data_IF_574637480869
#
_entry.id   IF_574637480869
#
_cell.length_a   1.000
_cell.length_b   1.000
_cell.length_c   1.000
_cell.angle_alpha   90.00
_cell.angle_beta   90.00
_cell.angle_gamma   90.00
#
_symmetry.space_group_name_H-M   'P 1'
#
loop_
_entity.id
_entity.type
_entity.pdbx_description
1 polymer ?
#
# COMPACT_ATOMS: atom_id res chain seq x y z
N UNK A 1 -6.65 27.52 2.75
CA UNK A 1 -7.40 26.44 3.17
C UNK A 1 -5.81 25.85 3.78
N UNK A 2 -6.05 25.02 5.18
CA UNK A 2 -4.44 24.57 5.65
C UNK A 2 -3.87 24.11 4.87
N UNK A 3 -2.38 24.00 5.24
CA UNK A 3 -1.61 23.94 3.75
C UNK A 3 -1.48 22.16 4.17
N UNK A 4 -1.21 21.26 3.83
CA UNK A 4 -1.51 19.75 3.50
C UNK A 4 0.22 19.13 3.60
N UNK A 5 1.40 20.06 3.41
CA UNK A 5 2.46 19.74 3.40
C UNK A 5 3.02 20.65 3.83
N UNK A 6 4.16 20.45 5.00
CA UNK A 6 4.78 21.42 6.10
C UNK A 6 6.11 21.42 5.58
N UNK A 7 6.79 22.32 5.00
CA UNK A 7 8.90 22.36 4.58
C UNK A 7 9.38 22.97 6.09
N UNK A 8 10.20 22.17 6.63
CA UNK A 8 10.88 22.92 7.65
C UNK A 8 12.26 22.51 7.12
N UNK A 9 13.19 23.41 7.38
CA UNK A 9 14.44 23.28 6.64
C UNK A 9 15.74 23.86 7.48
N UNK A 10 16.31 23.13 8.59
CA UNK A 10 17.27 23.31 9.19
C UNK A 10 18.53 23.80 8.81
N UNK A 11 19.27 24.55 9.90
CA UNK A 11 20.74 25.18 9.80
C UNK A 11 21.81 24.24 9.32
N UNK A 12 21.39 22.94 9.80
CA UNK A 12 21.93 21.67 9.11
C UNK A 12 22.24 20.97 7.82
N UNK A 13 21.26 21.79 7.03
CA UNK A 13 21.06 21.24 5.82
C UNK A 13 20.06 20.30 5.65
N UNK A 14 19.49 19.76 6.74
CA UNK A 14 18.45 18.72 6.94
C UNK A 14 16.91 19.22 6.97
N UNK A 15 16.11 18.70 5.44
CA UNK A 15 14.80 19.34 5.37
C UNK A 15 13.85 18.18 6.18
N UNK A 16 12.66 18.94 6.35
CA UNK A 16 11.39 17.62 6.67
C UNK A 16 10.91 18.25 6.10
N UNK A 17 9.91 17.49 5.02
CA UNK A 17 8.82 17.55 4.68
C UNK A 17 7.70 16.27 5.24
N UNK A 18 6.65 17.31 6.01
CA UNK A 18 5.90 16.62 6.66
C UNK A 18 4.49 16.37 6.08
N UNK A 19 3.69 15.45 5.83
CA UNK A 19 2.04 14.99 5.34
C UNK A 19 1.33 15.12 6.20
N UNK A 20 -0.02 16.27 6.25
CA UNK A 20 -0.68 16.41 7.66
C UNK A 20 -1.71 16.81 6.92
N UNK A 21 -2.55 16.00 6.58
CA UNK A 21 -3.80 16.10 5.44
C UNK A 21 -4.62 16.83 7.00
N UNK A 22 -5.23 17.96 6.84
CA UNK A 22 -6.30 19.06 7.79
C UNK A 22 -7.59 17.54 8.38
N UNK A 23 -8.08 17.97 9.58
CA UNK A 23 -9.46 16.97 9.70
C UNK A 23 -9.90 15.45 8.73
N UNK A 24 -8.41 14.97 8.70
CA UNK A 24 -8.07 13.47 8.13
C UNK A 24 -7.25 12.69 9.34
N UNK A 25 -7.89 11.59 9.75
CA UNK A 25 -6.81 10.66 10.42
C UNK A 25 -6.40 10.01 10.28
N UNK A 26 -5.90 9.91 8.31
CA UNK A 26 -4.96 9.25 7.53
C UNK A 26 -4.34 10.52 6.54
N UNK A 27 -3.44 10.04 6.12
CA UNK A 27 -2.75 10.89 4.93
C UNK A 27 -3.00 10.25 3.98
N UNK A 28 -3.97 10.52 2.90
CA UNK A 28 -4.39 10.15 1.25
C UNK A 28 -3.83 10.88 0.43
N UNK A 29 -3.66 10.86 -0.74
CA UNK A 29 -3.52 11.59 -1.63
C UNK A 29 -4.71 11.65 -2.62
N UNK A 30 -5.16 12.71 -2.28
CA UNK A 30 -6.43 13.82 -2.96
C UNK A 30 -5.43 14.40 -3.98
N UNK A 31 -6.44 15.02 -5.16
CA UNK A 31 -6.27 15.72 -6.24
C UNK A 31 -5.26 17.16 -5.67
N UNK A 32 -5.78 17.51 -4.52
CA UNK A 32 -5.33 18.85 -3.64
C UNK A 32 -4.10 18.69 -3.34
N UNK A 33 -3.39 17.35 -2.47
CA UNK A 33 -2.34 16.67 -1.71
C UNK A 33 -1.60 16.45 -3.01
N UNK A 34 -1.77 15.89 -4.28
CA UNK A 34 -0.92 15.72 -5.24
C UNK A 34 -0.44 17.33 -5.93
N UNK A 35 -1.24 18.18 -5.77
CA UNK A 35 -1.21 19.87 -6.46
C UNK A 35 -0.46 19.82 -5.68
N UNK A 36 -0.48 20.10 -4.11
CA UNK A 36 0.37 20.60 -3.12
C UNK A 36 2.15 19.97 -2.60
N UNK A 37 2.01 18.44 -2.97
CA UNK A 37 3.34 17.98 -3.19
C UNK A 37 4.17 17.96 -5.00
N UNK A 38 3.31 19.14 -5.71
CA UNK A 38 4.24 18.97 -7.05
C UNK A 38 4.61 20.37 -6.45
N UNK A 39 4.00 21.14 -5.85
CA UNK A 39 4.56 22.35 -5.59
C UNK A 39 5.80 22.18 -4.73
N UNK A 40 6.16 21.33 -3.42
CA UNK A 40 6.78 21.26 -2.57
C UNK A 40 7.95 20.55 -3.49
N UNK A 41 7.74 19.42 -4.11
CA UNK A 41 8.78 18.96 -5.03
C UNK A 41 9.48 20.35 -5.76
N UNK A 42 8.81 20.90 -6.61
CA UNK A 42 9.43 22.25 -7.15
C UNK A 42 10.28 22.82 -6.34
N UNK A 43 9.37 23.30 -5.42
CA UNK A 43 10.07 24.08 -3.98
C UNK A 43 11.28 23.67 -3.46
N UNK A 44 11.67 22.39 -3.04
CA UNK A 44 12.91 21.80 -2.93
C UNK A 44 13.83 21.88 -3.66
N UNK A 45 13.41 21.16 -4.94
CA UNK A 45 14.47 21.16 -6.11
C UNK A 45 15.31 22.31 -6.29
N UNK A 46 14.83 23.03 -6.09
CA UNK A 46 15.45 24.72 -6.59
C UNK A 46 16.38 25.26 -5.08
N UNK A 47 16.48 24.51 -4.05
CA UNK A 47 17.23 25.14 -2.91
C UNK A 47 18.19 24.66 -2.72
N UNK A 48 19.02 25.43 -2.40
CA UNK A 48 20.58 25.13 -2.35
C UNK A 48 21.02 24.93 -0.83
N UNK A 49 20.41 24.90 0.21
CA UNK A 49 20.66 24.90 1.22
C UNK A 49 20.00 23.67 2.20
N UNK A 50 19.69 22.44 1.07
CA UNK A 50 19.17 21.06 1.52
C UNK A 50 20.09 20.10 1.05
N UNK A 51 20.38 20.03 1.99
CA UNK A 51 21.44 18.20 1.53
C UNK A 51 21.15 17.09 2.13
N UNK A 52 19.56 16.48 2.58
CA UNK A 52 19.17 15.62 2.67
C UNK A 52 17.38 16.22 3.02
N UNK A 53 16.66 15.43 2.72
CA UNK A 53 15.02 15.59 2.96
C UNK A 53 14.34 14.12 3.40
N UNK A 54 13.49 14.35 4.29
CA UNK A 54 12.72 13.59 5.34
C UNK A 54 11.37 13.80 4.75
N UNK A 55 10.82 12.47 4.39
CA UNK A 55 9.32 12.89 4.20
C UNK A 55 8.80 12.04 5.67
N UNK A 56 7.85 12.70 6.05
CA UNK A 56 6.96 12.37 7.79
C UNK A 56 5.92 12.61 7.12
N UNK A 57 4.78 11.54 8.27
CA UNK A 57 3.89 12.05 8.63
C UNK A 57 3.37 12.79 9.25
N UNK A 58 2.67 13.41 9.92
CA UNK A 58 1.96 14.11 10.92
C UNK A 58 0.76 13.40 11.76
N UNK A 59 0.60 12.11 11.17
CA UNK A 59 -0.32 11.10 11.46
C UNK A 59 -0.16 10.26 12.63
N UNK A 60 -0.35 9.75 13.89
CA UNK A 60 0.55 9.13 14.67
C UNK A 60 0.60 7.81 13.92
N UNK A 61 -0.44 6.68 13.62
CA UNK A 61 -0.78 5.71 13.33
C UNK A 61 -0.52 4.85 11.80
N UNK A 62 0.10 6.36 10.94
CA UNK A 62 -0.39 5.97 9.81
C UNK A 62 0.48 7.10 9.33
N UNK A 63 1.62 6.20 7.97
CA UNK A 63 2.13 7.05 7.19
C UNK A 63 1.37 7.73 6.09
N UNK A 64 1.05 7.09 5.42
CA UNK A 64 0.63 7.34 3.89
C UNK A 64 -0.62 6.36 3.34
N UNK A 65 -1.80 6.40 3.59
CA UNK A 65 -2.76 5.04 3.37
C UNK A 65 -3.15 4.83 1.39
N UNK A 66 -2.62 5.66 0.86
CA UNK A 66 -2.83 5.59 -0.41
C UNK A 66 -2.99 6.77 -1.45
N UNK A 67 -3.96 6.41 -2.07
CA UNK A 67 -4.91 7.33 -3.25
C UNK A 67 -6.20 7.28 -2.42
N UNK A 68 -7.03 8.28 -2.58
CA UNK A 68 -8.30 8.92 -2.10
C UNK A 68 -9.42 7.90 -3.06
N UNK A 69 -9.86 6.52 -2.40
CA UNK A 69 -10.61 5.58 -3.10
C UNK A 69 -12.05 6.06 -3.49
N UNK A 70 -12.74 7.23 -2.75
CA UNK A 70 -13.58 7.95 -3.57
C UNK A 70 -13.26 8.79 -4.69
N UNK A 71 -12.05 9.03 -5.05
CA UNK A 71 -12.08 9.78 -6.61
C UNK A 71 -11.62 8.51 -7.31
N UNK A 72 -11.12 7.31 -6.95
CA UNK A 72 -11.03 5.93 -8.01
C UNK A 72 -12.44 5.73 -8.32
N UNK A 73 -13.12 5.63 -7.07
CA UNK A 73 -14.56 5.27 -7.51
C UNK A 73 -15.49 6.51 -8.46
N UNK A 74 -15.22 7.97 -8.64
CA UNK A 74 -15.47 8.54 -9.64
C UNK A 74 -15.39 8.62 -10.67
N UNK A 75 -14.16 7.90 -11.18
CA UNK A 75 -13.38 8.44 -12.60
C UNK A 75 -14.07 6.95 -13.02
N UNK A 76 -14.97 7.19 -14.81
CA UNK A 76 -15.62 6.32 -15.24
C UNK A 76 -14.92 6.21 -16.90
N UNK A 77 -14.19 7.59 -16.89
CA UNK A 77 -13.39 7.59 -18.35
C UNK A 77 -12.18 6.51 -18.16
N UNK A 78 -11.71 5.83 -18.87
CA UNK A 78 -10.45 5.20 -18.92
C UNK A 78 -9.22 6.25 -19.17
N UNK A 79 -9.45 7.21 -19.90
CA UNK A 79 -8.59 8.44 -20.17
C UNK A 79 -8.00 8.89 -19.32
N UNK A 80 -9.44 9.47 -18.21
CA UNK A 80 -9.07 10.11 -17.07
C UNK A 80 -8.72 9.25 -16.16
N UNK A 81 -8.51 7.96 -15.98
CA UNK A 81 -7.88 7.00 -15.11
C UNK A 81 -6.48 6.85 -15.57
N UNK A 82 -5.99 7.21 -16.81
CA UNK A 82 -5.24 6.52 -16.89
C UNK A 82 -4.27 8.47 -16.93
N UNK A 83 -4.85 9.20 -17.06
CA UNK A 83 -3.58 10.40 -17.14
C UNK A 83 -3.62 10.69 -15.50
N UNK A 84 -4.58 10.50 -14.63
CA UNK A 84 -4.31 10.46 -13.28
C UNK A 84 -2.99 9.45 -12.99
N UNK A 85 -2.90 8.43 -13.29
CA UNK A 85 -2.04 7.42 -12.96
C UNK A 85 -0.77 8.08 -13.35
N UNK A 86 -0.46 8.66 -15.00
CA UNK A 86 0.66 9.05 -15.35
C UNK A 86 0.94 10.75 -14.65
N UNK A 87 -0.14 11.07 -13.51
CA UNK A 87 0.50 12.63 -12.95
C UNK A 87 1.39 11.41 -11.82
N UNK A 88 0.28 10.68 -11.20
CA UNK A 88 1.29 10.36 -10.38
C UNK A 88 3.02 9.48 -10.29
N UNK A 89 3.16 8.80 -11.55
CA UNK A 89 4.23 8.51 -11.70
C UNK A 89 5.41 9.87 -12.11
N UNK A 90 4.69 10.93 -12.68
CA UNK A 90 5.65 12.34 -12.69
C UNK A 90 6.18 12.70 -11.66
N UNK A 91 5.11 12.81 -10.84
CA UNK A 91 5.53 13.21 -9.81
C UNK A 91 6.76 12.54 -8.65
N UNK A 92 6.42 11.61 -8.53
CA UNK A 92 7.15 10.19 -8.05
C UNK A 92 8.28 10.13 -8.32
N UNK A 93 8.19 10.09 -10.03
CA UNK A 93 9.69 10.27 -10.74
C UNK A 93 10.31 11.68 -10.55
N UNK A 94 9.34 12.70 -10.36
CA UNK A 94 10.32 14.11 -9.77
C UNK A 94 11.32 13.95 -8.84
N UNK A 95 10.28 13.69 -7.77
CA UNK A 95 10.78 13.16 -6.05
C UNK A 95 11.94 12.49 -6.13
N UNK A 96 12.01 10.90 -6.93
CA UNK A 96 13.40 9.95 -7.53
C UNK A 96 14.56 10.83 -7.67
N UNK A 97 13.87 12.38 -8.37
CA UNK A 97 15.37 12.95 -8.94
C UNK A 97 15.87 13.85 -8.47
N UNK A 98 15.11 13.86 -7.55
CA UNK A 98 15.60 15.44 -6.52
C UNK A 98 17.32 15.02 -6.49
N UNK A 99 18.00 16.43 -6.01
CA UNK A 99 19.52 16.46 -6.59
C UNK A 99 20.16 15.86 -5.11
N UNK A 100 19.44 15.63 -3.58
CA UNK A 100 20.09 15.02 -2.51
C UNK A 100 19.39 13.81 -2.07
N UNK A 101 19.71 13.21 -1.34
CA UNK A 101 19.19 12.00 -0.19
C UNK A 101 18.06 12.51 -0.08
N UNK A 102 16.57 11.07 -0.41
CA UNK A 102 15.59 11.58 -0.10
C UNK A 102 15.07 10.25 1.10
N UNK A 103 14.33 10.31 2.18
CA UNK A 103 14.16 9.24 3.33
C UNK A 103 12.90 9.00 3.59
N UNK A 104 12.05 8.30 3.37
CA UNK A 104 11.09 8.02 3.91
C UNK A 104 10.89 7.83 5.41
N UNK A 105 9.89 7.97 6.12
CA UNK A 105 10.09 8.04 7.49
C UNK A 105 8.68 7.21 7.83
N UNK A 106 8.88 5.86 7.75
CA UNK A 106 7.21 4.77 7.86
C UNK A 106 7.58 4.53 9.26
N UNK A 107 6.07 5.43 9.78
CA UNK A 107 5.81 4.44 10.95
C UNK A 107 3.94 4.24 10.58
N UNK A 108 3.45 3.37 10.97
CA UNK A 108 2.45 3.16 11.32
C UNK A 108 1.89 2.71 9.31
N UNK A 109 0.68 2.73 8.73
CA UNK A 109 0.27 2.32 7.71
C UNK A 109 0.90 3.00 6.79
N UNK A 110 1.44 2.09 5.67
CA UNK A 110 2.21 2.81 4.36
C UNK A 110 1.86 1.72 3.64
N UNK A 111 1.13 1.94 2.51
CA UNK A 111 0.01 1.51 1.55
C UNK A 111 -0.26 2.45 0.14
N UNK A 112 -0.10 1.24 -0.71
CA UNK A 112 -0.49 1.90 -1.89
C UNK A 112 0.66 2.95 -2.79
N UNK A 113 -0.30 4.49 -3.01
CA UNK A 113 0.40 5.05 -3.20
C UNK A 113 1.38 5.81 -2.01
N UNK A 114 1.27 5.39 -0.76
CA UNK A 114 2.16 5.70 0.32
C UNK A 114 3.16 4.94 0.05
N UNK A 115 3.38 3.60 -0.05
CA UNK A 115 4.27 2.72 -0.62
C UNK A 115 5.16 3.18 -2.06
N UNK A 116 4.34 3.55 -2.92
CA UNK A 116 4.94 4.41 -3.98
C UNK A 116 6.18 5.18 -4.21
N UNK A 117 5.34 6.25 -2.81
CA UNK A 117 6.65 7.50 -3.44
C UNK A 117 7.86 6.83 -2.09
N UNK A 118 7.56 6.16 -1.09
CA UNK A 118 8.57 5.49 -0.55
C UNK A 118 9.43 4.77 -1.05
N UNK A 119 9.36 3.96 -2.39
CA UNK A 119 10.14 3.03 -3.36
C UNK A 119 10.85 4.20 -4.16
N UNK A 120 10.17 5.28 -4.70
CA UNK A 120 10.95 6.66 -5.50
C UNK A 120 11.45 7.15 -5.13
N UNK A 121 11.79 7.10 -2.95
CA UNK A 121 12.68 7.88 -1.78
C UNK A 121 13.98 6.80 -2.00
N UNK A 122 15.47 7.91 -1.80
CA UNK A 122 16.28 6.84 -1.99
C UNK A 122 16.30 5.98 -0.58
N UNK A 123 16.38 6.19 0.63
CA UNK A 123 15.99 5.35 1.79
C UNK A 123 14.80 5.15 2.04
N UNK A 124 14.22 4.33 3.14
CA UNK A 124 13.09 3.59 3.33
C UNK A 124 13.48 3.17 5.22
N UNK A 125 12.90 4.14 6.01
CA UNK A 125 12.93 3.80 7.17
C UNK A 125 12.22 3.34 7.86
N UNK A 126 11.43 2.38 8.08
CA UNK A 126 10.23 1.76 8.79
C UNK A 126 10.50 1.72 10.53
N UNK A 127 9.63 2.31 11.29
CA UNK A 127 9.50 2.13 12.81
C UNK A 127 9.61 0.67 13.26
N UNK A 128 9.38 0.16 14.50
CA UNK A 128 9.24 -1.32 14.42
C UNK A 128 8.21 -1.32 15.21
N UNK A 129 6.78 -0.89 15.07
CA UNK A 129 5.81 -0.41 15.87
C UNK A 129 4.97 -1.70 15.52
N UNK A 130 4.08 -2.53 16.27
CA UNK A 130 3.47 -3.43 15.86
C UNK A 130 2.60 -3.54 14.64
N UNK A 131 1.45 -2.09 14.82
CA UNK A 131 1.22 -1.72 13.49
C UNK A 131 1.39 -0.82 11.93
N UNK A 132 3.28 -0.75 12.19
CA UNK A 132 3.81 -0.37 11.37
C UNK A 132 3.70 -1.74 9.74
N UNK A 133 2.82 -1.20 8.60
CA UNK A 133 2.25 -2.38 7.66
C UNK A 133 2.65 -1.50 6.34
N UNK A 134 3.37 -2.31 5.64
CA UNK A 134 3.33 -1.71 3.76
C UNK A 134 2.90 -2.62 3.52
N UNK A 135 2.62 -2.30 2.05
CA UNK A 135 2.06 -3.27 1.32
C UNK A 135 1.39 -2.47 -0.23
N UNK A 136 1.17 -2.94 -1.15
CA UNK A 136 0.35 -2.75 -2.54
C UNK A 136 -1.00 -3.35 -2.53
N UNK A 137 -2.08 -2.83 -1.99
CA UNK A 137 -3.13 -3.54 -2.12
C UNK A 137 -4.17 -3.43 -2.98
N UNK A 138 -3.82 -2.67 -4.19
CA UNK A 138 -4.76 -2.52 -5.28
C UNK A 138 -5.63 -3.27 -6.07
N UNK A 139 -4.96 -4.62 -6.20
CA UNK A 139 -5.80 -5.84 -7.11
C UNK A 139 -7.12 -6.63 -6.14
N UNK A 140 -7.06 -5.34 -4.99
CA UNK A 140 -8.62 -5.84 -3.80
C UNK A 140 -9.29 -5.13 -4.53
N UNK A 141 -9.34 -3.81 -4.38
CA UNK A 141 -10.16 -2.86 -5.34
C UNK A 141 -10.11 -3.06 -7.02
N UNK A 142 -9.81 -4.41 -7.57
CA UNK A 142 -10.02 -4.93 -9.04
C UNK A 142 -8.54 -3.94 -9.66
N UNK A 143 -8.35 -3.18 -9.80
CA UNK A 143 -7.13 -2.49 -10.39
C UNK A 143 -5.46 -2.45 -9.45
N UNK A 144 -4.30 -2.20 -10.42
CA UNK A 144 -3.06 -2.36 -10.08
C UNK A 144 -2.34 -1.28 -9.36
N UNK A 145 -1.54 -0.98 -8.98
CA UNK A 145 -0.16 -0.23 -7.82
C UNK A 145 0.07 0.75 -9.37
N UNK A 146 -0.51 2.27 -9.20
CA UNK A 146 -0.43 2.75 -10.66
C UNK A 146 0.28 3.96 -11.14
N UNK A 147 1.51 4.29 -9.59
CA UNK A 147 2.29 5.71 -9.48
C UNK A 147 3.66 5.03 -9.67
N UNK A 148 4.03 4.33 -9.67
CA UNK A 148 4.98 3.19 -10.34
C UNK A 148 5.89 2.42 -9.47
N UNK A 149 4.65 1.64 -9.03
CA UNK A 149 4.80 0.27 -8.18
C UNK A 149 5.01 -1.01 -8.19
N UNK A 150 4.46 -0.92 -9.52
CA UNK A 150 4.36 -1.84 -10.48
C UNK A 150 5.68 -2.27 -10.95
N UNK A 151 6.54 -0.73 -11.15
CA UNK A 151 7.72 -1.39 -12.21
C UNK A 151 9.16 -0.88 -10.56
N UNK A 152 8.72 -0.45 -9.53
CA UNK A 152 9.85 -0.34 -8.60
C UNK A 152 9.94 -0.79 -7.65
N UNK A 153 9.02 -1.61 -7.27
CA UNK A 153 8.82 -2.80 -6.21
C UNK A 153 9.99 -3.78 -6.82
N UNK A 154 9.39 -4.21 -8.18
CA UNK A 154 10.56 -5.69 -8.45
C UNK A 154 11.76 -5.57 -8.33
N UNK A 155 12.03 -4.18 -8.73
CA UNK A 155 13.79 -3.73 -8.88
C UNK A 155 14.14 -3.70 -7.36
N UNK A 156 13.53 -3.42 -6.58
CA UNK A 156 13.91 -3.28 -5.16
C UNK A 156 13.79 -4.60 -4.10
N UNK A 157 13.10 -5.31 -4.74
CA UNK A 157 13.03 -7.16 -3.96
C UNK A 157 12.85 -7.95 -4.40
N UNK A 158 13.50 -8.02 -6.24
CA UNK A 158 12.74 -9.18 -6.69
C UNK A 158 11.34 -9.40 -7.51
N UNK A 159 11.42 -10.04 -8.42
CA UNK A 159 10.32 -10.49 -9.19
C UNK A 159 9.14 -11.71 -8.19
N UNK A 160 9.90 -12.25 -7.76
CA UNK A 160 8.94 -13.40 -6.86
C UNK A 160 8.20 -12.91 -5.60
N UNK A 161 8.53 -12.10 -4.75
CA UNK A 161 8.50 -10.93 -3.81
C UNK A 161 7.93 -10.26 -4.18
N UNK A 162 8.00 -9.47 -5.27
CA UNK A 162 6.90 -8.26 -5.53
C UNK A 162 5.65 -8.43 -6.12
N UNK A 163 5.87 -9.81 -6.94
CA UNK A 163 4.69 -10.32 -7.75
C UNK A 163 3.65 -11.04 -6.18
N UNK A 164 4.16 -12.04 -5.59
CA UNK A 164 3.42 -11.97 -4.46
C UNK A 164 2.44 -10.81 -3.80
N UNK A 165 3.25 -9.85 -3.16
CA UNK A 165 2.97 -8.90 -2.71
C UNK A 165 1.91 -8.32 -3.47
N UNK A 166 1.92 -7.84 -4.98
CA UNK A 166 0.99 -6.96 -5.42
C UNK A 166 0.40 -8.03 -5.80
N UNK A 167 0.46 -9.38 -6.33
CA UNK A 167 -0.81 -10.27 -6.87
C UNK A 167 -1.95 -10.48 -5.50
N UNK A 168 -1.32 -10.67 -4.61
CA UNK A 168 -2.33 -11.10 -3.48
C UNK A 168 -2.49 -9.61 -2.33
N UNK A 169 -2.04 -8.36 -2.53
CA UNK A 169 -2.81 -7.33 -1.88
C UNK A 169 -2.40 -7.39 -0.44
N UNK A 170 -1.53 -8.17 0.23
CA UNK A 170 -1.31 -8.82 1.24
C UNK A 170 0.12 -7.43 1.69
N UNK A 171 -0.05 -7.40 3.08
CA UNK A 171 1.08 -6.44 3.84
C UNK A 171 1.96 -6.97 4.29
N UNK A 172 3.04 -6.68 4.54
CA UNK A 172 4.17 -6.90 5.34
C UNK A 172 4.52 -6.05 6.72
N UNK A 173 4.72 -7.12 7.69
CA UNK A 173 5.83 -5.82 8.97
C UNK A 173 7.01 -4.91 9.06
N UNK A 174 7.48 -4.29 9.88
CA UNK A 174 9.13 -3.79 9.74
C UNK A 174 9.51 -5.04 9.50
N UNK A 175 9.58 -6.15 9.94
CA UNK A 175 10.97 -7.00 9.87
C UNK A 175 10.83 -7.61 9.06
N UNK A 176 9.56 -8.01 8.54
CA UNK A 176 9.61 -8.96 7.23
C UNK A 176 9.98 -7.67 5.47
N UNK A 177 9.58 -6.68 5.70
CA UNK A 177 10.12 -5.63 4.81
C UNK A 177 12.04 -5.33 4.90
N UNK A 178 12.13 -5.43 6.34
CA UNK A 178 13.60 -5.19 6.37
C UNK A 178 14.27 -6.64 5.96
N UNK A 179 13.67 -7.85 5.97
CA UNK A 179 14.50 -9.08 5.32
C UNK A 179 14.61 -9.15 3.56
N UNK A 180 13.04 -8.79 3.42
CA UNK A 180 13.18 -8.36 1.89
C UNK A 180 14.13 -7.39 1.46
N UNK A 181 14.43 -6.63 1.99
CA UNK A 181 15.25 -5.09 1.41
C UNK A 181 14.29 -4.04 0.66
N UNK A 182 12.93 -4.20 1.43
CA UNK A 182 12.37 -3.35 1.17
C UNK A 182 12.31 -1.97 1.65
N UNK A 183 13.15 -2.09 2.88
CA UNK A 183 13.49 -0.57 4.21
C UNK A 183 15.09 -1.06 4.12
N UNK A 184 15.52 0.16 4.48
CA UNK A 184 16.70 0.53 4.77
C UNK A 184 17.90 0.15 6.01
N UNK A 185 16.59 0.23 6.79
CA UNK A 185 16.31 0.22 8.25
C UNK A 185 14.68 0.24 9.31
N UNK A 186 15.22 -0.58 9.87
CA UNK A 186 14.33 -0.54 11.09
C UNK A 186 14.57 0.21 12.47
N UNK A 187 14.27 0.86 12.81
CA UNK A 187 14.06 1.39 14.19
C UNK A 187 13.36 1.37 15.48
N UNK A 188 13.52 1.95 16.31
CA UNK A 188 12.65 1.65 17.82
C UNK A 188 11.73 2.37 17.44
N UNK A 189 10.59 2.91 17.79
CA UNK A 189 9.25 3.45 17.73
C UNK A 189 9.89 4.40 18.77
N UNK A 190 10.22 3.87 20.21
CA UNK A 190 10.17 5.04 21.16
C UNK A 190 10.94 6.62 20.84
N UNK A 191 12.60 6.29 20.05
CA UNK A 191 13.07 7.36 19.33
C UNK A 191 12.89 6.94 18.14
N UNK A 192 12.14 6.83 17.32
CA UNK A 192 11.98 6.60 15.73
C UNK A 192 11.72 8.53 15.21
N UNK A 193 11.81 9.34 15.46
CA UNK A 193 12.07 10.36 14.80
C UNK A 193 13.69 11.11 15.03
N UNK A 194 14.17 10.67 16.24
CA UNK A 194 15.46 11.10 16.55
C UNK A 194 16.39 10.62 15.76
N UNK A 195 16.23 9.11 15.90
CA UNK A 195 17.17 8.23 14.99
C UNK A 195 16.92 8.33 13.47
N UNK A 196 15.28 8.63 13.08
CA UNK A 196 15.23 9.19 11.60
C UNK A 196 16.37 10.12 11.21
N UNK A 197 16.39 11.06 12.33
CA UNK A 197 17.10 12.38 12.08
C UNK A 197 18.85 12.12 12.03
N UNK A 198 19.04 11.58 12.56
CA UNK A 198 20.34 11.10 12.73
C UNK A 198 20.55 10.27 11.30
N UNK A 199 19.96 9.14 11.04
CA UNK A 199 19.85 8.37 9.84
C UNK A 199 20.04 9.26 8.61
N UNK A 200 19.17 10.40 8.83
CA UNK A 200 19.17 11.54 7.48
C UNK A 200 20.32 12.55 7.22
N UNK A 201 20.83 12.79 8.63
CA UNK A 201 22.31 13.55 8.62
C UNK A 201 23.74 12.68 8.32
N UNK A 202 23.57 11.90 8.46
CA UNK A 202 24.50 10.85 8.13
C UNK A 202 24.56 10.91 6.57
N UNK A 203 23.59 11.11 5.88
CA UNK A 203 23.59 11.17 4.49
C UNK A 203 23.57 12.32 3.85
N UNK A 204 23.42 13.53 4.79
CA UNK A 204 23.74 15.07 3.93
C UNK A 204 24.98 14.99 3.33
N UNK A 205 24.58 16.03 1.74
CA UNK A 205 26.01 15.55 1.11
C UNK A 205 26.35 14.13 0.31
N UNK A 206 26.11 13.20 0.82
CA UNK A 206 26.26 12.20 -0.12
C UNK A 206 25.67 11.62 -1.17
N UNK A 207 26.63 11.39 -1.70
CA UNK A 207 25.75 10.58 -3.23
C UNK A 207 24.75 9.46 -2.96
N UNK A 208 23.87 9.37 -3.56
CA UNK A 208 22.60 8.66 -3.82
C UNK A 208 23.56 7.12 -3.92
N UNK A 209 23.53 6.35 -3.07
CA UNK A 209 23.99 4.75 -3.30
C UNK A 209 22.69 3.96 -3.46
N UNK A 210 22.39 3.34 -4.51
CA UNK A 210 21.80 2.45 -5.03
C UNK A 210 21.91 1.02 -4.41
N UNK A 211 21.37 0.40 -3.21
CA UNK A 211 21.55 -0.89 -2.94
C UNK A 211 20.64 -1.56 -3.37
N UNK A 212 20.79 -2.30 -3.89
CA UNK A 212 19.81 -3.39 -4.62
C UNK A 212 19.61 -4.47 -3.65
N UNK A 213 18.31 -4.91 -2.77
CA UNK A 213 18.40 -5.21 -1.51
C UNK A 213 18.43 -7.10 -2.25
N UNK A 214 18.47 -7.43 -3.49
CA UNK A 214 18.59 -8.74 -3.50
C UNK A 214 19.34 -9.32 -3.51
N UNK A 215 18.90 -11.25 -2.82
CA UNK A 215 20.16 -12.01 -3.08
C UNK A 215 20.70 -12.49 -4.13
N UNK A 216 21.74 -13.13 -3.56
CA UNK A 216 22.73 -13.38 -5.15
C UNK A 216 22.15 -14.81 -5.94
N UNK A 217 21.55 -15.83 -5.10
CA UNK A 217 20.76 -16.69 -5.49
C UNK A 217 18.98 -15.78 -6.78
N UNK A 218 18.51 -14.82 -6.39
CA UNK A 218 17.10 -14.42 -7.00
C UNK A 218 17.59 -13.69 -7.96
N UNK A 219 19.06 -13.15 -8.28
CA UNK A 219 19.43 -12.33 -8.80
C UNK A 219 20.32 -13.22 -10.17
N UNK A 220 20.84 -14.28 -9.56
CA UNK A 220 21.24 -15.57 -10.98
C UNK A 220 19.79 -15.97 -11.88
N UNK A 221 18.14 -16.09 -10.84
CA UNK A 221 17.04 -16.85 -11.71
C UNK A 221 16.51 -15.44 -12.63
N UNK A 222 16.48 -14.47 -11.70
CA UNK A 222 15.98 -13.09 -12.78
C UNK A 222 17.30 -12.63 -13.29
N UNK A 223 18.07 -12.47 -13.88
CA UNK A 223 18.88 -12.43 -14.53
C UNK A 223 18.89 -13.20 -16.08
N UNK A 224 18.61 -14.56 -15.59
CA UNK A 224 18.46 -15.60 -16.86
C UNK A 224 16.75 -14.90 -17.67
N UNK A 225 16.64 -15.05 -18.59
CA UNK A 225 15.43 -14.85 -19.52
C UNK A 225 14.71 -15.97 -19.58
N UNK A 226 14.99 -17.55 -19.36
CA UNK A 226 14.35 -18.60 -19.19
C UNK A 226 14.25 -18.31 -17.60
N UNK A 227 14.84 -18.45 -16.34
CA UNK A 227 14.42 -17.93 -15.45
C UNK A 227 13.07 -17.28 -15.28
N UNK A 228 13.13 -16.14 -15.74
CA UNK A 228 12.58 -15.14 -15.64
C UNK A 228 10.61 -15.57 -16.25
N UNK A 229 11.02 -16.15 -17.43
CA UNK A 229 9.85 -17.38 -18.42
C UNK A 229 8.69 -17.59 -17.05
N UNK A 230 9.92 -18.89 -16.78
CA UNK A 230 9.32 -19.28 -15.59
C UNK A 230 8.59 -18.74 -14.38
N UNK A 231 8.86 -17.85 -13.72
CA UNK A 231 8.44 -17.03 -12.82
C UNK A 231 7.34 -16.29 -12.81
N UNK A 232 7.04 -15.66 -14.23
CA UNK A 232 5.97 -15.35 -15.16
C UNK A 232 4.76 -16.44 -15.27
N UNK A 233 5.19 -17.49 -15.93
CA UNK A 233 4.40 -18.71 -15.99
C UNK A 233 3.83 -19.37 -14.90
N UNK A 234 4.44 -19.34 -14.35
CA UNK A 234 3.65 -19.90 -12.17
C UNK A 234 2.75 -19.08 -11.61
N UNK A 235 3.49 -17.21 -11.73
CA UNK A 235 2.61 -16.41 -11.15
C UNK A 235 1.28 -16.29 -12.16
N UNK A 236 1.25 -16.27 -13.47
CA UNK A 236 -0.03 -16.35 -13.70
C UNK A 236 -0.63 -17.68 -13.68
N UNK A 237 -0.11 -19.06 -13.31
CA UNK A 237 -0.60 -20.40 -13.56
C UNK A 237 -1.55 -20.54 -12.07
N UNK A 238 -1.06 -19.85 -10.94
CA UNK A 238 -0.77 -19.76 -9.69
C UNK A 238 -2.51 -18.51 -9.59
N UNK A 239 -2.46 -17.85 -9.95
CA UNK A 239 -2.75 -16.73 -10.24
C UNK A 239 -4.78 -17.06 -10.88
N UNK A 240 -4.39 -17.61 -12.30
CA UNK A 240 -5.61 -18.39 -12.54
C UNK A 240 -6.62 -19.52 -11.53
N UNK A 241 -5.94 -20.50 -11.19
CA UNK A 241 -6.05 -21.49 -10.35
C UNK A 241 -7.22 -20.65 -9.54
N UNK A 242 -6.79 -19.72 -8.25
CA UNK A 242 -7.00 -19.24 -7.59
C UNK A 242 -8.53 -18.20 -7.82
N UNK A 243 -7.94 -17.25 -8.74
CA UNK A 243 -8.85 -16.23 -9.85
C UNK A 243 -10.40 -16.85 -10.43
N UNK A 244 -9.85 -18.17 -10.96
CA UNK A 244 -10.68 -18.85 -12.15
C UNK A 244 -10.75 -17.86 -13.51
N UNK A 245 -9.91 -17.06 -13.44
CA UNK A 245 -10.59 -15.51 -14.74
C UNK A 245 -11.00 -14.71 -14.40
N UNK A 246 -11.53 -14.59 -12.96
CA UNK A 246 -12.58 -13.80 -12.66
C UNK A 246 -12.27 -12.36 -12.23
N UNK A 247 -11.03 -12.47 -11.41
CA UNK A 247 -10.70 -11.00 -11.16
C UNK A 247 -9.53 -10.73 -12.46
N UNK A 248 -9.68 -9.28 -13.30
CA UNK A 248 -8.39 -9.03 -14.43
C UNK A 248 -7.03 -8.84 -14.19
N UNK A 249 -7.45 -7.87 -12.45
CA UNK A 249 -6.21 -7.33 -12.09
C UNK A 249 -4.80 -7.57 -11.77
N UNK A 250 -5.15 -8.77 -11.30
CA UNK A 250 -3.64 -9.90 -10.83
C UNK A 250 -3.00 -9.87 -12.23
N UNK A 251 -3.84 -10.65 -13.03
CA UNK A 251 -3.54 -10.95 -14.18
C UNK A 251 -2.55 -9.33 -15.21
N UNK A 252 -3.65 -8.50 -15.39
CA UNK A 252 -2.64 -7.50 -15.86
C UNK A 252 -1.70 -6.70 -15.22
N UNK A 253 -1.67 -7.45 -13.83
CA UNK A 253 -0.10 -6.59 -12.85
C UNK A 253 0.91 -7.47 -13.39
N UNK A 254 1.00 -9.20 -13.98
CA UNK A 254 1.85 -9.98 -14.25
C UNK A 254 2.50 -9.21 -15.41
N UNK A 255 1.40 -9.23 -16.43
CA UNK A 255 1.98 -8.49 -17.64
C UNK A 255 2.86 -7.13 -17.15
N UNK A 256 2.66 -5.82 -17.08
CA UNK A 256 2.53 -4.92 -16.34
C UNK A 256 4.02 -5.12 -15.86
N UNK A 257 4.56 -5.84 -14.60
CA UNK A 257 5.29 -6.21 -14.45
C UNK A 257 6.86 -6.88 -15.23
N UNK A 258 6.16 -7.94 -15.89
CA UNK A 258 6.94 -8.22 -16.83
C UNK A 258 7.80 -7.20 -18.20
N UNK A 259 6.53 -6.29 -18.85
CA UNK A 259 6.98 -5.24 -19.21
C UNK A 259 8.09 -4.30 -18.53
N UNK A 260 8.22 -4.13 -17.73
CA UNK A 260 8.71 -3.22 -17.07
C UNK A 260 10.35 -3.72 -16.54
N UNK A 261 10.33 -4.94 -16.34
CA UNK A 261 11.40 -5.88 -16.14
C UNK A 261 12.68 -6.09 -17.65
N UNK A 262 11.61 -6.37 -18.70
CA UNK A 262 11.96 -7.10 -20.05
C UNK A 262 12.27 -5.64 -20.55
N UNK A 263 11.36 -4.82 -21.01
CA UNK A 263 11.63 -3.40 -21.79
C UNK A 263 11.67 -2.05 -20.92
N UNK A 264 12.33 -2.37 -19.79
CA UNK A 264 12.73 -1.39 -19.12
C UNK A 264 11.95 -0.54 -18.36
N UNK A 265 11.84 0.59 -17.35
CA UNK A 265 10.94 1.23 -16.48
C UNK A 265 10.11 1.83 -17.30
N UNK A 266 10.59 2.45 -18.50
CA UNK A 266 9.45 3.66 -19.02
C UNK A 266 8.37 2.58 -19.47
N UNK A 267 9.30 1.72 -20.56
CA UNK A 267 7.76 0.96 -20.78
C UNK A 267 6.83 -0.01 -19.73
N UNK A 268 7.79 -0.30 -18.61
CA UNK A 268 6.38 -0.65 -16.88
C UNK A 268 5.78 0.72 -16.85
N UNK A 269 5.98 1.70 -16.59
CA UNK A 269 5.16 3.37 -16.24
C UNK A 269 4.07 2.99 -17.69
N UNK A 270 4.61 2.90 -18.79
CA UNK A 270 3.34 3.36 -20.10
C UNK A 270 2.50 2.16 -19.94
N UNK A 271 2.83 0.92 -19.22
CA UNK A 271 1.79 -0.23 -19.33
C UNK A 271 1.21 -0.24 -18.75
N UNK A 272 1.52 0.35 -17.35
CA UNK A 272 0.89 0.59 -15.78
C UNK A 272 -0.03 1.38 -16.04
N UNK A 273 -0.01 2.73 -16.73
CA UNK A 273 -0.91 3.62 -16.78
C UNK A 273 -1.82 3.23 -17.69
N UNK A 274 -2.03 2.45 -18.50
CA UNK A 274 -2.93 2.00 -19.43
C UNK A 274 -3.98 0.81 -18.90
N UNK A 275 -3.16 -0.04 -18.06
CA UNK A 275 -3.50 -1.10 -17.02
C UNK A 275 -4.43 -0.57 -16.14
N UNK A 276 -4.17 0.75 -15.53
CA UNK A 276 -5.16 1.37 -14.29
C UNK A 276 -6.18 2.23 -14.97
N UNK A 277 -6.06 2.73 -16.57
CA UNK A 277 -7.02 3.28 -17.13
C UNK A 277 -8.06 2.20 -17.80
N UNK A 278 -7.97 0.77 -17.98
CA UNK A 278 -8.74 -0.09 -18.12
C UNK A 278 -10.27 -0.59 -17.20
N UNK A 279 -8.76 -0.72 -16.02
CA UNK A 279 -9.25 -1.73 -14.78
C UNK A 279 -10.36 -0.62 -13.56
N UNK A 280 -9.45 0.27 -13.67
CA UNK A 280 -10.05 1.35 -12.72
C UNK A 280 -11.83 1.77 -13.35
N UNK A 281 -12.09 1.34 -14.23
CA UNK A 281 -13.50 1.77 -14.76
C UNK A 281 -14.55 0.81 -14.99
N UNK A 282 -13.65 -0.89 -15.19
CA UNK A 282 -14.16 -1.91 -15.37
C UNK A 282 -15.31 -1.88 -14.18
N UNK A 283 -16.11 -2.80 -14.29
CA UNK A 283 -17.03 -2.97 -13.77
C UNK A 283 -16.97 -3.95 -12.05
N UNK A 284 -15.55 -4.82 -12.60
CA UNK A 284 -14.76 -5.65 -11.65
C UNK A 284 -14.55 -4.72 -10.26
N UNK A 285 -13.45 -3.25 -10.87
CA UNK A 285 -13.10 -2.60 -9.96
C UNK A 285 -14.25 -1.79 -8.42
N UNK A 286 -14.86 -1.07 -9.61
CA UNK A 286 -16.15 -0.68 -9.28
C UNK A 286 -16.84 -0.99 -8.27
N UNK A 287 -17.20 -2.36 -8.37
CA UNK A 287 -18.42 -3.45 -7.23
C UNK A 287 -17.02 -4.01 -6.39
N UNK A 288 -15.97 -4.18 -6.39
CA UNK A 288 -14.75 -3.87 -5.38
C UNK A 288 -14.46 -3.05 -4.68
N UNK A 289 -14.40 -1.59 -5.09
CA UNK A 289 -14.72 -0.54 -4.60
C UNK A 289 -16.12 -0.14 -3.90
N UNK A 290 -16.89 -0.33 -4.29
CA UNK A 290 -18.56 -0.47 -3.90
C UNK A 290 -18.26 -1.35 -2.31
N UNK A 291 -18.14 -2.63 -2.68
CA UNK A 291 -17.83 -3.52 -1.28
C UNK A 291 -16.93 -2.97 -0.65
N UNK A 292 -16.12 -2.68 -0.81
CA UNK A 292 -14.91 -1.60 0.42
C UNK A 292 -15.50 -0.51 1.41
N UNK A 293 -16.30 0.56 0.02
CA UNK A 293 -16.97 1.48 0.86
C UNK A 293 -17.92 0.84 1.73
N UNK A 294 -18.38 -0.10 1.45
CA UNK A 294 -19.76 -1.14 2.19
C UNK A 294 -19.31 -1.55 3.70
N UNK A 295 -18.22 -2.11 3.56
CA UNK A 295 -17.60 -2.79 4.80
C UNK A 295 -17.15 -1.23 5.83
N UNK A 296 -16.46 -0.19 4.66
CA UNK A 296 -16.07 0.38 5.99
C UNK A 296 -17.21 1.49 6.77
N UNK A 297 -17.92 1.73 5.83
CA UNK A 297 -19.50 2.19 6.54
C UNK A 297 -19.55 1.50 7.81
N UNK A 298 -20.22 0.12 7.63
CA UNK A 298 -20.39 -1.11 8.54
C UNK A 298 -19.78 -1.03 9.52
N UNK A 299 -18.48 -0.80 9.32
CA UNK A 299 -17.32 -0.81 10.65
C UNK A 299 -17.83 0.64 11.62
N UNK A 300 -17.83 1.57 10.98
CA UNK A 300 -18.08 2.92 11.74
C UNK A 300 -19.87 3.17 12.15
N UNK A 301 -20.48 1.73 11.75
CA UNK A 301 -22.00 1.77 12.36
C UNK A 301 -22.27 1.37 13.82
N UNK A 302 -22.31 2.22 14.58
CA UNK A 302 -22.45 2.16 15.90
C UNK A 302 -23.46 1.67 16.46
N UNK A 303 -24.31 0.75 15.58
CA UNK A 303 -25.75 0.87 16.05
C UNK A 303 -26.99 1.43 16.12
N UNK A 304 -28.16 1.85 16.53
CA UNK A 304 -28.89 2.71 16.41
C UNK A 304 -28.35 4.22 17.45
N UNK A 305 -28.61 4.77 16.84
CA UNK A 305 -28.40 6.36 17.51
C UNK A 305 -29.37 6.79 18.85
N UNK A 306 -28.25 6.82 19.96
CA UNK A 306 -28.87 7.21 20.90
C UNK A 306 -29.07 6.07 21.72
N UNK A 307 -28.67 4.31 21.84
CA UNK A 307 -29.12 3.30 21.86
C UNK A 307 -27.94 3.01 22.99
N UNK A 308 -27.89 2.31 24.58
CA UNK A 308 -26.92 1.79 24.83
C UNK A 308 -27.23 0.01 24.62
N UNK A 309 -26.17 -0.28 24.03
CA UNK A 309 -26.17 -2.09 24.00
C UNK A 309 -26.48 -3.08 25.28
N UNK A 310 -27.77 -3.67 25.53
CA UNK A 310 -27.75 -4.47 26.50
C UNK A 310 -27.03 -5.49 26.47
N UNK A 311 -26.40 -5.78 27.77
CA UNK A 311 -25.22 -6.76 27.92
C UNK A 311 -26.44 -8.21 27.63
N UNK A 312 -25.33 -8.74 26.43
CA UNK A 312 -26.38 -10.01 25.92
C UNK A 312 -25.36 -11.42 26.82
N UNK A 313 -26.11 -11.94 27.76
CA UNK A 313 -25.75 -12.98 28.84
C UNK A 313 -25.61 -14.62 28.26
N UNK A 314 -26.49 -14.33 26.88
CA UNK A 314 -26.94 -15.72 26.27
C UNK A 314 -27.27 -15.56 25.10
N UNK A 315 -27.00 -16.81 24.24
CA UNK A 315 -27.25 -16.69 22.83
C UNK A 315 -28.24 -17.72 22.57
N UNK A 316 -29.20 -17.86 21.40
CA UNK A 316 -29.54 -19.31 20.72
C UNK A 316 -29.19 -19.11 19.14
N UNK A 317 -29.19 -20.10 18.37
CA UNK A 317 -29.19 -20.26 17.13
C UNK A 317 -30.25 -21.40 16.74
N UNK A 318 -30.94 -20.62 15.88
CA UNK A 318 -32.40 -21.30 15.12
C UNK A 318 -31.91 -22.04 13.75
N UNK A 319 -31.90 -23.33 13.92
CA UNK A 319 -31.16 -24.13 12.64
C UNK A 319 -29.92 -24.87 13.16
N UNK A 320 -30.00 -26.26 13.50
CA UNK A 320 -28.82 -26.99 13.65
C UNK A 320 -27.96 -27.51 12.56
N UNK A 321 -28.04 -27.24 10.78
CA UNK A 321 -27.43 -27.24 9.93
C UNK A 321 -25.94 -27.35 10.58
N UNK A 322 -25.41 -27.01 9.25
CA UNK A 322 -23.89 -27.10 8.99
C UNK A 322 -23.26 -25.64 9.77
N UNK A 323 -24.24 -24.87 8.87
CA UNK A 323 -23.91 -23.37 9.24
C UNK A 323 -24.24 -23.26 10.88
N UNK A 324 -25.31 -23.39 11.56
CA UNK A 324 -25.76 -23.29 12.51
C UNK A 324 -25.07 -23.64 13.37
N UNK A 325 -24.33 -24.86 13.39
CA UNK A 325 -23.40 -25.99 14.13
C UNK A 325 -22.13 -25.02 14.81
N UNK A 326 -21.41 -24.22 13.04
CA UNK A 326 -20.32 -23.43 13.14
C UNK A 326 -20.29 -22.21 13.55
N UNK A 327 -21.57 -21.72 13.75
CA UNK A 327 -21.91 -20.11 14.43
C UNK A 327 -21.92 -20.39 16.12
N UNK A 328 -22.61 -21.74 16.64
CA UNK A 328 -23.05 -21.99 17.71
C UNK A 328 -21.68 -21.93 18.38
N UNK A 329 -20.37 -22.94 18.00
CA UNK A 329 -19.16 -23.42 18.54
C UNK A 329 -18.20 -21.85 18.38
N UNK A 330 -18.38 -20.79 17.05
CA UNK A 330 -17.73 -19.61 17.06
C UNK A 330 -18.38 -18.87 18.09
N UNK A 331 -19.33 -18.87 18.61
CA UNK A 331 -20.43 -17.47 19.69
C UNK A 331 -19.14 -18.47 21.29
N UNK A 332 -19.62 -19.67 21.49
CA UNK A 332 -19.48 -20.02 22.33
C UNK A 332 -17.15 -20.15 22.52
N UNK A 333 -16.67 -20.01 21.61
CA UNK A 333 -15.55 -20.20 21.61
C UNK A 333 -14.60 -18.85 22.02
N UNK A 334 -15.20 -17.57 20.77
CA UNK A 334 -14.96 -16.64 20.91
C UNK A 334 -15.31 -15.39 21.98
N UNK A 335 -16.78 -15.82 21.93
CA UNK A 335 -17.60 -14.52 23.16
C UNK A 335 -17.86 -14.77 24.38
N UNK A 336 -17.24 -16.30 24.93
CA UNK A 336 -17.78 -17.03 25.92
C UNK A 336 -19.17 -16.57 26.94
N UNK A 337 -20.18 -17.07 25.69
CA UNK A 337 -21.13 -17.13 25.65
C UNK A 337 -21.94 -18.22 26.12
N UNK A 338 -22.90 -18.82 27.00
CA UNK A 338 -24.29 -19.61 26.80
C UNK A 338 -24.69 -19.86 25.57
N UNK A 339 -24.64 -20.80 24.56
CA UNK A 339 -25.43 -20.76 23.42
C UNK A 339 -26.60 -21.89 23.41
N UNK A 340 -27.71 -21.62 23.11
CA UNK A 340 -28.48 -22.48 23.06
C UNK A 340 -28.97 -22.77 21.54
N UNK A 341 -28.83 -23.99 20.85
CA UNK A 341 -29.20 -24.50 19.96
C UNK A 341 -30.84 -25.08 19.60
N UNK A 342 -31.49 -24.84 18.93
CA UNK A 342 -32.53 -25.57 18.28
C UNK A 342 -33.09 -25.92 17.19
N UNK A 343 -33.75 -27.00 16.66
CA UNK A 343 -34.11 -27.29 15.04
C UNK A 343 -35.27 -28.08 15.04
N UNK A 344 -35.92 -27.87 14.34
CA UNK A 344 -37.19 -28.56 14.16
C UNK A 344 -36.65 -30.05 14.03
N UNK A 345 -35.87 -30.90 14.01
CA UNK A 345 -35.27 -32.05 13.35
C UNK A 345 -34.68 -32.18 14.91
N UNK A 346 -35.05 -33.30 15.79
CA UNK A 346 -33.72 -33.88 17.06
C UNK A 346 -32.83 -34.02 16.07
N UNK A 347 -32.61 -35.29 14.93
CA UNK A 347 -31.55 -35.76 14.79
C UNK A 347 -30.71 -34.65 14.38
N UNK A 348 -30.79 -33.63 14.24
CA UNK A 348 -29.86 -32.18 13.68
C UNK A 348 -29.18 -31.74 14.84
N UNK A 349 -29.78 -31.94 16.35
CA UNK A 349 -29.22 -31.82 17.56
C UNK A 349 -27.84 -32.72 18.11
N UNK A 350 -27.95 -34.15 17.75
CA UNK A 350 -27.57 -35.06 18.06
C UNK A 350 -25.70 -35.06 17.24
#
# INVERSE_FOLDING_TARGET
MASIFHLDVGQDRLATLTFDSPDKKVNVFTREAMAELEQAIEEVSRRKDIGALILLSGKEGSFIAGADIEEIARVTDPLEAEAGSRVGQRLFSAWEALPFPTVAAIRGICLGGGLEISLASTYRVASDRKDTRMGLPEVRLGILPGWGGSTRLPRRIGIAEALDLILTGKNVDGRKALRLGLVDALLPDARFLDLVRDFALARVDKPREEESGLDFKEMLLEKNPLGRKVLFDQARKKTLEQSRGHYPAPLRAIEVVRVGIEDGARAGFDAEARAVGELATGRISKNLVHVFQLTEANKREKGMPGGEARPVSSTAVLGAGVMGGGIAQLVANEVDLPVRMKDVRNEALA
#
